data_IF_042905544572
#
_entry.id   IF_042905544572
#
_cell.length_a   1.000
_cell.length_b   1.000
_cell.length_c   1.000
_cell.angle_alpha   90.00
_cell.angle_beta   90.00
_cell.angle_gamma   90.00
#
_symmetry.space_group_name_H-M   'P 1'
#
loop_
_entity.id
_entity.type
_entity.pdbx_description
1 polymer ?
#
# COMPACT_ATOMS: atom_id res chain seq x y z
N UNK A 1 8.76 -0.94 -3.87
CA UNK A 1 8.08 0.34 -3.38
C UNK A 1 6.73 -0.71 -3.67
N UNK A 2 5.35 -0.68 -3.03
CA UNK A 2 4.55 -1.39 -2.95
C UNK A 2 3.57 -0.88 -4.32
N UNK A 3 3.13 -1.62 -5.71
CA UNK A 3 2.20 -1.14 -6.60
C UNK A 3 1.04 -0.69 -5.72
N UNK A 4 0.21 -1.63 -4.54
CA UNK A 4 -1.06 -1.25 -4.16
C UNK A 4 -0.90 0.09 -3.68
N UNK A 5 -0.01 0.64 -3.12
CA UNK A 5 -0.26 2.35 -2.20
C UNK A 5 -0.34 3.11 -3.60
N UNK A 6 0.67 3.26 -4.63
CA UNK A 6 0.60 3.87 -5.69
C UNK A 6 -0.62 3.71 -6.73
N UNK A 7 -1.17 3.10 -7.18
CA UNK A 7 -2.09 3.19 -8.11
C UNK A 7 -3.36 3.92 -7.82
N UNK A 8 -3.42 4.77 -8.90
CA UNK A 8 -4.63 5.68 -8.81
C UNK A 8 -5.87 5.34 -8.74
N UNK A 9 -7.34 6.39 -8.23
CA UNK A 9 -8.34 5.56 -8.35
C UNK A 9 -8.74 4.97 -9.63
N UNK A 10 -8.19 5.71 -10.98
CA UNK A 10 -8.66 5.31 -12.00
C UNK A 10 -7.96 3.64 -12.23
N UNK A 11 -6.81 3.48 -11.82
CA UNK A 11 -6.69 2.04 -12.01
C UNK A 11 -6.99 1.21 -11.39
N UNK A 12 -7.87 1.61 -9.71
CA UNK A 12 -8.31 0.82 -9.22
C UNK A 12 -9.93 0.51 -9.84
N UNK A 13 -10.48 1.71 -9.88
CA UNK A 13 -11.98 2.03 -10.99
C UNK A 13 -11.65 0.25 -12.17
N UNK A 14 -10.41 0.35 -13.35
CA UNK A 14 -10.33 -0.54 -14.23
C UNK A 14 -10.22 -1.96 -13.45
N UNK A 15 -9.47 -2.00 -12.57
CA UNK A 15 -9.61 -3.05 -11.26
C UNK A 15 -10.52 -4.03 -11.05
N UNK A 16 -11.15 -3.17 -10.47
CA UNK A 16 -12.66 -3.39 -9.95
C UNK A 16 -13.27 -3.98 -11.50
N UNK A 17 -13.53 -3.00 -12.35
CA UNK A 17 -14.51 -3.96 -13.38
C UNK A 17 -13.48 -4.78 -14.38
N UNK A 18 -12.67 -5.07 -13.89
CA UNK A 18 -11.83 -6.56 -14.84
C UNK A 18 -11.73 -7.42 -13.76
N UNK A 19 -12.45 -7.53 -12.68
CA UNK A 19 -12.73 -8.37 -11.33
C UNK A 19 -13.85 -8.22 -11.12
N UNK A 20 -14.88 -7.78 -11.46
CA UNK A 20 -16.18 -8.14 -11.09
C UNK A 20 -16.34 -8.92 -12.71
N UNK A 21 -16.71 -10.70 -12.16
CA UNK A 21 -16.79 -11.50 -13.55
C UNK A 21 -18.42 -11.45 -14.00
N UNK A 22 -19.39 -11.31 -13.07
CA UNK A 22 -20.59 -10.77 -13.49
C UNK A 22 -21.31 -9.60 -13.90
N UNK A 23 -20.65 -8.26 -14.08
CA UNK A 23 -20.53 -7.30 -13.91
C UNK A 23 -21.78 -5.98 -13.32
N UNK A 24 -21.97 -6.64 -12.35
CA UNK A 24 -22.70 -5.78 -11.05
C UNK A 24 -22.07 -4.92 -10.38
N UNK A 25 -21.20 -4.37 -11.04
CA UNK A 25 -20.26 -3.44 -10.19
C UNK A 25 -19.37 -3.40 -9.35
N UNK A 26 -19.98 -4.53 -8.19
CA UNK A 26 -18.99 -4.64 -7.04
C UNK A 26 -18.22 -6.46 -7.20
N UNK A 27 -17.52 -6.31 -6.22
CA UNK A 27 -16.86 -7.72 -5.72
C UNK A 27 -17.32 -8.60 -5.03
N UNK A 28 -17.77 -9.67 -5.23
CA UNK A 28 -18.01 -10.50 -4.06
C UNK A 28 -16.56 -11.45 -3.65
N UNK A 29 -16.81 -12.39 -2.77
CA UNK A 29 -15.74 -12.70 -2.00
C UNK A 29 -14.96 -14.00 -3.56
N UNK A 30 -15.74 -14.68 -3.89
CA UNK A 30 -15.30 -15.84 -5.28
C UNK A 30 -14.26 -15.17 -5.88
N UNK A 31 -14.84 -14.18 -6.56
CA UNK A 31 -14.52 -12.94 -7.38
C UNK A 31 -12.92 -12.60 -6.83
N UNK A 32 -13.17 -11.89 -5.45
CA UNK A 32 -11.40 -11.59 -5.01
C UNK A 32 -10.51 -12.44 -4.67
N UNK A 33 -11.20 -13.34 -4.17
CA UNK A 33 -10.40 -14.77 -4.10
C UNK A 33 -9.49 -15.32 -5.63
N UNK A 34 -10.42 -15.43 -6.37
CA UNK A 34 -9.48 -15.79 -7.75
C UNK A 34 -8.75 -14.21 -8.27
N UNK A 35 -8.58 -13.03 -7.82
CA UNK A 35 -8.03 -12.22 -8.44
C UNK A 35 -6.81 -12.50 -7.49
N UNK A 36 -6.64 -12.69 -6.24
CA UNK A 36 -5.57 -12.96 -5.23
C UNK A 36 -4.94 -13.93 -5.84
N UNK A 37 -5.70 -15.27 -6.45
CA UNK A 37 -5.16 -16.24 -6.56
C UNK A 37 -3.95 -16.07 -7.77
N UNK A 38 -4.72 -15.15 -8.96
CA UNK A 38 -3.76 -14.87 -10.07
C UNK A 38 -2.53 -13.97 -9.57
N UNK A 39 -3.06 -12.89 -9.00
CA UNK A 39 -1.74 -12.01 -8.74
C UNK A 39 -1.12 -13.02 -7.78
N UNK A 40 -1.06 -13.64 -7.06
CA UNK A 40 -0.17 -14.19 -6.41
C UNK A 40 0.76 -15.47 -7.57
N UNK A 41 0.16 -16.06 -8.73
CA UNK A 41 0.49 -16.63 -9.76
C UNK A 41 1.80 -15.78 -10.53
N UNK A 42 1.49 -13.99 -11.12
CA UNK A 42 1.98 -13.51 -11.76
C UNK A 42 2.93 -12.63 -10.47
N UNK A 43 3.19 -12.75 -9.26
CA UNK A 43 4.19 -12.52 -8.95
C UNK A 43 5.64 -13.30 -8.22
N UNK A 44 7.17 -12.94 -8.43
CA UNK A 44 8.26 -13.64 -8.32
C UNK A 44 8.19 -14.37 -6.79
N UNK A 45 7.30 -13.59 -5.92
CA UNK A 45 7.48 -14.36 -4.27
C UNK A 45 6.22 -15.71 -4.83
N UNK A 46 5.08 -15.64 -5.72
CA UNK A 46 4.50 -16.68 -5.84
C UNK A 46 4.64 -18.02 -6.37
N UNK A 47 5.40 -17.61 -7.50
CA UNK A 47 6.44 -18.69 -8.78
C UNK A 47 7.00 -19.68 -7.54
N UNK A 48 7.75 -19.08 -6.69
CA UNK A 48 9.13 -19.56 -5.53
C UNK A 48 8.21 -20.65 -4.60
N UNK A 49 7.12 -20.85 -4.19
CA UNK A 49 6.43 -21.41 -3.44
C UNK A 49 5.37 -22.00 -4.08
N UNK A 50 5.72 -23.13 -5.34
CA UNK A 50 5.47 -24.10 -5.80
C UNK A 50 4.88 -25.85 -4.31
N UNK A 51 6.24 -25.79 -4.08
CA UNK A 51 6.90 -27.17 -3.29
C UNK A 51 6.93 -26.54 -1.99
N UNK A 52 6.61 -25.72 -1.06
CA UNK A 52 7.10 -25.75 0.12
C UNK A 52 6.05 -24.98 1.04
N UNK A 53 5.23 -25.97 1.63
CA UNK A 53 3.83 -26.03 2.65
C UNK A 53 4.16 -25.09 3.49
N UNK A 54 5.09 -24.53 3.85
CA UNK A 54 5.67 -23.82 5.52
C UNK A 54 5.51 -22.04 5.32
N UNK A 55 4.97 -21.68 4.18
CA UNK A 55 4.77 -20.21 4.28
C UNK A 55 3.05 -19.60 4.14
N UNK A 56 2.30 -20.65 4.70
CA UNK A 56 0.77 -20.15 4.16
C UNK A 56 -0.07 -19.61 5.77
N UNK A 57 0.90 -19.87 6.55
CA UNK A 57 0.35 -19.24 8.26
C UNK A 57 -0.19 -17.32 8.13
N UNK A 58 0.49 -16.89 7.75
CA UNK A 58 1.02 -15.20 8.05
C UNK A 58 -0.38 -14.49 6.91
N UNK A 59 0.05 -15.44 5.54
CA UNK A 59 -0.41 -14.80 4.47
C UNK A 59 -2.07 -15.47 4.59
N UNK A 60 -2.65 -16.28 4.99
CA UNK A 60 -4.36 -16.73 5.62
C UNK A 60 -4.92 -15.90 6.75
N UNK A 61 -3.66 -15.55 7.50
CA UNK A 61 -4.21 -14.83 8.23
C UNK A 61 -4.75 -13.73 7.70
N UNK A 62 -3.69 -12.78 7.34
CA UNK A 62 -4.14 -11.99 6.56
C UNK A 62 -4.93 -11.39 5.44
N UNK A 63 -5.16 -12.90 5.03
CA UNK A 63 -6.72 -12.97 3.82
C UNK A 63 -7.95 -13.67 4.57
N UNK A 64 -7.64 -13.83 5.51
CA UNK A 64 -8.55 -14.33 6.41
C UNK A 64 -9.53 -12.62 7.29
N UNK A 65 -8.39 -11.86 7.29
CA UNK A 65 -9.10 -10.65 8.73
C UNK A 65 -9.71 -9.65 7.09
N UNK A 66 -8.95 -9.38 6.11
CA UNK A 66 -9.37 -8.59 4.92
C UNK A 66 -10.96 -8.92 4.58
N UNK A 67 -10.85 -10.58 4.76
CA UNK A 67 -11.56 -10.93 3.70
C UNK A 67 -12.89 -10.71 4.82
N UNK A 68 -12.44 -10.97 6.22
CA UNK A 68 -14.02 -10.93 7.41
C UNK A 68 -14.40 -9.20 7.31
N UNK A 69 -13.19 -8.24 7.47
CA UNK A 69 -13.27 -6.80 6.90
C UNK A 69 -14.51 -6.37 5.53
N UNK A 70 -14.10 -6.75 4.63
CA UNK A 70 -14.93 -6.79 3.47
C UNK A 70 -16.33 -7.36 3.07
N UNK A 71 -16.13 -8.44 3.30
CA UNK A 71 -16.77 -9.90 2.94
C UNK A 71 -17.81 -10.08 4.08
N UNK A 72 -17.77 -9.14 5.50
CA UNK A 72 -18.09 -9.46 6.89
C UNK A 72 -17.92 -11.15 7.62
N UNK A 73 -18.49 -11.98 8.19
CA UNK A 73 -17.74 -13.19 9.13
C UNK A 73 -18.18 -14.01 8.38
N UNK A 74 -19.87 -13.90 7.78
CA UNK A 74 -20.10 -15.28 6.87
C UNK A 74 -19.37 -15.43 5.04
N UNK A 75 -18.63 -14.15 4.84
CA UNK A 75 -18.46 -13.73 3.44
C UNK A 75 -18.87 -13.90 2.65
N UNK A 76 -20.96 -13.48 2.60
CA UNK A 76 -21.64 -13.26 1.70
C UNK A 76 -21.96 -11.93 1.42
N UNK A 77 -21.15 -10.47 2.28
CA UNK A 77 -21.31 -9.26 1.65
C UNK A 77 -20.44 -8.73 0.08
N UNK A 78 -21.16 -8.30 -0.60
CA UNK A 78 -20.45 -7.76 -1.38
C UNK A 78 -19.28 -6.32 -1.38
N UNK A 79 -18.10 -6.44 -1.62
CA UNK A 79 -17.41 -4.95 -2.01
C UNK A 79 -17.21 -4.34 -2.88
N UNK A 80 -18.34 -3.03 -2.54
CA UNK A 80 -17.89 -1.86 -3.23
C UNK A 80 -16.46 -1.17 -4.08
N UNK A 81 -16.76 -0.42 -4.92
CA UNK A 81 -15.27 -0.07 -4.87
C UNK A 81 -14.72 1.09 -4.24
N UNK A 82 -16.16 2.09 -3.63
CA UNK A 82 -16.26 3.16 -2.84
C UNK A 82 -15.28 2.87 -1.49
N UNK A 83 -16.09 1.49 -0.67
CA UNK A 83 -16.04 0.90 0.37
C UNK A 83 -14.08 0.24 0.24
N UNK A 84 -13.55 0.19 -1.04
CA UNK A 84 -12.38 -0.15 -1.18
C UNK A 84 -11.12 1.18 -1.02
N UNK A 85 -11.55 2.52 -1.99
CA UNK A 85 -10.78 3.32 -1.99
C UNK A 85 -10.88 4.05 -0.77
N UNK A 86 -11.57 3.80 -0.13
CA UNK A 86 -11.84 4.13 1.28
C UNK A 86 -11.12 3.50 2.17
N UNK A 87 -10.91 2.49 2.31
CA UNK A 87 -10.01 1.71 2.99
C UNK A 87 -8.67 1.61 2.66
N UNK A 88 -8.41 2.12 1.09
CA UNK A 88 -7.03 2.44 0.66
C UNK A 88 -6.51 3.62 0.80
N UNK A 89 -8.02 4.97 1.31
CA UNK A 89 -6.89 5.98 1.43
C UNK A 89 -6.93 6.01 3.06
N UNK A 90 -7.31 5.45 3.57
CA UNK A 90 -7.15 5.12 5.21
C UNK A 90 -6.07 4.07 5.13
N UNK A 91 -5.06 3.22 4.57
CA UNK A 91 -4.34 2.57 4.40
C UNK A 91 -2.98 3.66 4.14
N UNK A 92 -3.17 4.68 3.05
CA UNK A 92 -2.54 5.12 2.81
C UNK A 92 -1.75 6.41 4.20
N UNK A 93 -2.86 6.70 4.66
CA UNK A 93 -2.76 7.87 5.65
C UNK A 93 -2.01 6.96 6.95
N UNK A 94 -2.58 5.79 7.18
CA UNK A 94 -2.17 5.57 8.04
C UNK A 94 -0.28 4.93 7.86
N UNK A 95 0.23 4.33 7.15
CA UNK A 95 1.68 4.36 6.72
C UNK A 95 1.93 5.74 6.64
N UNK A 96 1.56 6.66 6.22
CA UNK A 96 2.25 8.10 5.67
C UNK A 96 2.54 8.57 7.27
N UNK A 97 1.37 8.53 8.15
CA UNK A 97 1.49 8.52 9.80
C UNK A 97 2.32 7.83 10.32
N UNK A 98 3.20 6.38 10.02
CA UNK A 98 3.64 5.66 10.86
C UNK A 98 5.37 6.40 9.86
N UNK A 99 5.22 6.71 8.62
CA UNK A 99 6.57 7.30 8.77
C UNK A 99 7.21 8.77 9.01
N UNK A 100 6.00 9.72 9.07
CA UNK A 100 6.19 10.50 9.87
C UNK A 100 6.59 10.30 11.23
N UNK A 101 6.12 9.32 12.03
CA UNK A 101 6.14 9.94 13.42
C UNK A 101 7.27 8.48 13.41
N UNK A 102 8.07 8.20 12.84
CA UNK A 102 9.32 7.43 12.12
C UNK A 102 10.69 8.27 12.34
N UNK A 103 9.55 9.57 11.87
CA UNK A 103 11.14 10.58 11.63
C UNK A 103 11.45 11.43 12.97
N UNK A 104 10.65 10.78 14.61
CA UNK A 104 10.38 11.64 15.33
C UNK A 104 10.23 12.91 15.64
N UNK A 105 8.73 13.59 15.19
CA UNK A 105 8.39 15.09 15.26
C UNK A 105 8.75 15.28 16.61
N UNK A 106 9.17 16.86 16.93
CA UNK A 106 9.41 17.46 17.79
C UNK A 106 7.91 17.67 18.28
N UNK A 107 8.20 18.22 20.05
CA UNK A 107 7.03 18.10 20.58
C UNK A 107 5.76 18.93 20.20
N UNK A 108 5.91 19.96 19.33
CA UNK A 108 4.99 20.75 18.29
C UNK A 108 4.23 20.13 17.12
N UNK A 109 4.73 18.92 16.85
CA UNK A 109 4.42 18.05 15.47
C UNK A 109 5.50 18.33 14.28
N UNK A 110 6.59 19.22 14.30
CA UNK A 110 7.38 19.07 13.18
C UNK A 110 8.34 18.29 13.10
N UNK A 111 8.73 18.14 12.04
CA UNK A 111 9.64 17.24 11.82
C UNK A 111 11.25 18.08 10.85
N UNK A 112 12.20 17.82 10.77
CA UNK A 112 13.14 18.07 10.42
C UNK A 112 13.12 18.50 8.54
N UNK A 113 13.55 19.82 8.40
CA UNK A 113 13.47 19.96 6.66
C UNK A 113 13.90 18.60 5.92
N UNK A 114 15.23 18.27 6.73
CA UNK A 114 16.02 17.22 6.40
C UNK A 114 15.26 15.79 5.78
N UNK A 115 14.15 15.58 6.62
CA UNK A 115 13.57 14.53 7.18
C UNK A 115 12.54 14.61 6.17
N UNK A 116 11.63 15.73 6.52
CA UNK A 116 10.49 15.91 4.94
C UNK A 116 10.89 15.87 3.77
N UNK A 117 12.57 16.43 3.31
CA UNK A 117 13.39 16.20 1.77
C UNK A 117 13.16 14.84 1.69
N UNK A 118 14.06 13.96 2.58
CA UNK A 118 13.92 12.29 2.21
C UNK A 118 12.74 11.52 2.03
N UNK A 119 11.52 12.14 2.92
CA UNK A 119 10.35 11.41 2.93
C UNK A 119 9.78 11.92 1.26
N UNK A 120 9.59 13.21 1.06
CA UNK A 120 9.43 13.37 -0.58
C UNK A 120 9.95 12.47 -1.80
N UNK A 121 11.42 12.43 -1.60
CA UNK A 121 12.58 11.98 -2.33
C UNK A 121 12.63 10.81 -2.60
N UNK A 122 11.97 9.97 -1.54
CA UNK A 122 11.48 8.42 -1.47
C UNK A 122 10.37 8.00 -2.39
N UNK A 123 9.23 9.09 -2.45
CA UNK A 123 8.03 8.78 -3.24
C UNK A 123 8.26 9.56 -4.70
N UNK A 124 9.57 10.28 -5.30
CA UNK A 124 9.82 10.97 -6.64
C UNK A 124 10.32 9.55 -7.75
N UNK A 125 10.39 8.49 -7.06
CA UNK A 125 11.08 7.84 -8.42
C UNK A 125 11.85 8.12 -8.50
N UNK A 126 13.36 8.97 -8.15
CA UNK A 126 14.26 8.84 -8.45
C UNK A 126 15.64 8.43 -8.51
N UNK A 127 16.86 7.79 -9.06
CA UNK A 127 17.76 7.39 -9.08
C UNK A 127 18.23 7.70 -7.63
N UNK A 128 19.04 6.77 -7.15
CA UNK A 128 19.81 6.99 -5.76
C UNK A 128 20.71 7.87 -5.68
N UNK A 129 21.54 8.12 -6.95
CA UNK A 129 22.79 9.09 -7.35
C UNK A 129 21.68 10.30 -7.29
N UNK A 130 20.39 10.85 -7.43
CA UNK A 130 19.53 11.87 -7.59
C UNK A 130 19.31 12.11 -6.20
N UNK A 131 18.89 11.06 -5.98
CA UNK A 131 18.66 11.30 -4.27
C UNK A 131 19.17 12.26 -3.53
N UNK A 132 21.02 11.31 -2.78
CA UNK A 132 21.65 11.81 -2.47
C UNK A 132 22.32 12.70 -2.72
N UNK A 133 22.22 13.17 -4.05
CA UNK A 133 22.25 14.91 -4.46
C UNK A 133 21.33 15.79 -3.86
N UNK A 134 20.16 15.38 -4.00
CA UNK A 134 19.41 16.25 -4.02
C UNK A 134 19.31 16.52 -2.27
N UNK A 135 19.35 15.46 -1.62
CA UNK A 135 19.52 16.06 0.08
C UNK A 135 20.31 16.35 0.85
N UNK A 136 21.89 15.98 -0.23
CA UNK A 136 23.23 17.14 0.10
C UNK A 136 22.89 18.13 -0.04
N UNK A 137 22.08 19.13 -0.94
CA UNK A 137 21.67 20.34 -0.99
C UNK A 137 21.07 20.84 -0.05
N UNK A 138 19.86 20.04 0.21
CA UNK A 138 18.86 20.47 1.81
C UNK A 138 19.86 20.30 2.61
N UNK A 139 20.84 19.66 2.87
CA UNK A 139 21.16 19.58 4.27
C UNK A 139 21.95 21.01 4.30
N UNK A 140 22.56 21.20 2.95
CA UNK A 140 23.46 22.46 3.08
C UNK A 140 22.98 23.82 3.48
N UNK A 141 21.60 24.01 2.93
CA UNK A 141 21.08 24.73 2.83
C UNK A 141 20.20 25.14 4.38
N UNK A 142 20.04 23.87 5.36
CA UNK A 142 19.38 23.49 6.38
C UNK A 142 20.40 23.26 7.76
N UNK A 143 21.36 23.37 7.42
CA UNK A 143 22.79 23.02 8.27
C UNK A 143 22.94 22.98 9.89
N UNK A 144 22.07 24.49 9.62
CA UNK A 144 21.75 25.06 11.19
C UNK A 144 20.53 25.49 11.85
N UNK A 145 19.38 24.33 11.19
CA UNK A 145 18.23 24.93 11.39
C UNK A 145 17.51 23.62 12.46
N UNK A 146 17.69 24.03 13.15
CA UNK A 146 17.23 23.51 14.39
C UNK A 146 15.21 23.63 14.79
N UNK A 147 15.19 22.59 14.04
CA UNK A 147 13.47 22.71 14.54
C UNK A 147 13.32 22.24 16.00
#
# INVERSE_FOLDING_TARGET
MNAFLLASKRHFEIAFRMFDLNGDGNVDYEEFDKVQTIIRSQTSVGMRHRDHSNTGSIYKFMGSALSTYFFGPSLDRKLTIEKFLEFQRQLQTEILTLEFQRKRPNAEGFIREVDFADLLLTYAGLSEKKHVKMLKRVKKIFKNSRV
#
